data_IF_407979544685
#
_entry.id   IF_407979544685
#
_cell.length_a   1.000
_cell.length_b   1.000
_cell.length_c   1.000
_cell.angle_alpha   90.00
_cell.angle_beta   90.00
_cell.angle_gamma   90.00
#
_symmetry.space_group_name_H-M   'P 1'
#
loop_
_entity.id
_entity.type
_entity.pdbx_description
1 polymer ?
#
# COMPACT_ATOMS: atom_id res chain seq x y z
N UNK A 1 5.88 -23.11 5.34
CA UNK A 1 5.90 -21.57 5.06
C UNK A 1 6.61 -21.32 6.52
N UNK A 2 7.55 -20.21 6.40
CA UNK A 2 8.17 -19.74 8.00
C UNK A 2 7.08 -18.78 8.17
N UNK A 3 7.45 -18.47 9.81
CA UNK A 3 6.67 -17.82 10.42
C UNK A 3 6.81 -16.41 10.01
N UNK A 4 5.90 -15.21 9.76
CA UNK A 4 6.29 -14.04 9.64
C UNK A 4 6.77 -13.15 10.64
N UNK A 5 7.58 -13.10 10.39
CA UNK A 5 8.73 -12.20 11.07
C UNK A 5 8.39 -10.71 11.81
N UNK A 6 7.87 -10.22 10.79
CA UNK A 6 7.59 -8.96 11.17
C UNK A 6 5.93 -7.89 9.64
N UNK A 7 5.28 -7.55 9.94
CA UNK A 7 4.80 -6.62 8.94
C UNK A 7 5.28 -5.24 8.86
N UNK A 8 5.86 -4.82 7.86
CA UNK A 8 5.82 -2.96 7.84
C UNK A 8 5.28 -1.92 6.24
N UNK A 9 4.38 -1.90 6.75
CA UNK A 9 3.20 -1.17 6.40
C UNK A 9 4.28 0.12 5.67
N UNK A 10 4.14 0.31 4.40
CA UNK A 10 4.94 1.02 3.41
C UNK A 10 4.25 2.44 3.02
N UNK A 11 4.26 3.56 3.36
CA UNK A 11 3.69 4.93 3.04
C UNK A 11 4.60 5.78 2.60
N UNK A 12 3.63 6.68 1.94
CA UNK A 12 4.73 8.47 1.32
C UNK A 12 4.81 9.06 2.62
N UNK A 13 6.53 9.20 2.71
CA UNK A 13 6.89 10.39 3.86
C UNK A 13 6.76 11.41 3.52
N UNK A 14 6.15 12.34 4.13
CA UNK A 14 6.11 13.38 4.16
C UNK A 14 7.13 14.61 5.29
N UNK A 15 6.72 15.89 5.12
CA UNK A 15 7.71 16.36 6.37
C UNK A 15 7.04 16.67 7.75
N UNK A 16 7.16 16.69 9.09
CA UNK A 16 6.54 16.09 10.64
C UNK A 16 5.92 17.59 10.26
N UNK A 17 4.63 18.07 10.76
CA UNK A 17 4.26 19.25 11.26
C UNK A 17 3.86 19.71 9.82
N UNK A 18 3.28 19.27 8.70
CA UNK A 18 2.42 20.20 7.51
C UNK A 18 1.27 19.12 7.53
N UNK A 19 0.25 18.92 8.23
CA UNK A 19 -1.05 18.46 8.81
C UNK A 19 -2.02 19.01 6.98
N UNK A 20 -1.24 19.96 6.51
CA UNK A 20 -2.74 20.39 5.05
C UNK A 20 -1.96 19.23 3.68
N UNK A 21 -0.44 19.44 3.62
CA UNK A 21 0.03 18.45 2.70
C UNK A 21 -0.58 17.35 2.82
N UNK A 22 -0.04 16.38 3.71
CA UNK A 22 -0.70 15.11 4.77
C UNK A 22 -1.90 14.77 4.43
N UNK A 23 -3.42 15.64 4.45
CA UNK A 23 -4.66 15.75 3.85
C UNK A 23 -4.54 15.33 2.95
N UNK A 24 -4.01 16.20 1.78
CA UNK A 24 -4.05 16.86 0.62
C UNK A 24 -3.52 15.22 0.02
N UNK A 25 -2.24 14.46 0.62
CA UNK A 25 -1.77 13.02 0.01
C UNK A 25 -2.88 11.92 0.02
N UNK A 26 -3.26 12.05 1.70
CA UNK A 26 -4.00 11.35 1.71
C UNK A 26 -6.00 10.98 1.12
N UNK A 27 -6.48 12.27 0.86
CA UNK A 27 -7.46 12.14 0.24
C UNK A 27 -7.35 12.29 -1.00
N UNK A 28 -5.94 11.98 -1.66
CA UNK A 28 -5.50 11.68 -3.32
C UNK A 28 -5.49 9.77 -3.05
N UNK A 29 -4.78 9.88 -2.10
CA UNK A 29 -4.98 7.65 -1.60
C UNK A 29 -6.70 7.40 -1.76
N UNK A 30 -7.02 8.38 -0.79
CA UNK A 30 -8.52 7.64 -0.72
C UNK A 30 -9.48 7.45 -1.85
N UNK A 31 -9.37 8.85 -2.78
CA UNK A 31 -9.82 8.61 -4.33
C UNK A 31 -9.48 7.89 -4.87
N UNK A 32 -8.37 6.92 -5.33
CA UNK A 32 -7.84 6.12 -5.64
C UNK A 32 -7.98 5.08 -5.25
N UNK A 33 -8.29 4.34 -4.25
CA UNK A 33 -8.72 3.24 -3.73
C UNK A 33 -10.31 3.39 -4.12
N UNK A 34 -11.29 4.73 -3.88
CA UNK A 34 -12.66 4.45 -4.56
C UNK A 34 -13.14 4.51 -5.84
N UNK A 35 -12.16 4.87 -6.53
CA UNK A 35 -12.08 4.76 -8.14
C UNK A 35 -11.47 3.81 -8.75
N UNK A 36 -10.49 2.69 -7.73
CA UNK A 36 -10.18 2.05 -8.86
C UNK A 36 -8.81 1.75 -9.58
N UNK A 37 -8.25 3.15 -9.26
CA UNK A 37 -7.11 3.46 -9.58
C UNK A 37 -5.97 2.65 -9.11
N UNK A 38 -6.16 2.37 -7.62
CA UNK A 38 -4.82 1.90 -7.05
C UNK A 38 -4.85 0.69 -7.32
N UNK A 39 -6.33 -0.28 -7.39
CA UNK A 39 -6.00 -1.32 -7.77
C UNK A 39 -5.51 -1.42 -9.49
N UNK A 40 -5.95 -0.81 -10.54
CA UNK A 40 -5.56 -0.80 -11.47
C UNK A 40 -4.15 -0.82 -11.71
N UNK A 41 -2.75 0.41 -10.74
CA UNK A 41 -1.91 0.48 -10.73
C UNK A 41 -0.78 -0.94 -9.56
N UNK A 42 -1.70 -1.64 -8.88
CA UNK A 42 -1.36 -2.66 -8.25
C UNK A 42 -1.17 -3.56 -9.26
N UNK A 43 -2.08 -4.04 -10.33
CA UNK A 43 -2.37 -5.10 -11.35
C UNK A 43 -1.49 -4.99 -12.13
N UNK A 44 -0.92 -3.55 -12.95
CA UNK A 44 0.01 -3.44 -14.13
C UNK A 44 1.58 -3.37 -13.06
N UNK A 45 1.69 -3.25 -12.06
CA UNK A 45 3.10 -3.58 -11.69
C UNK A 45 3.59 -4.73 -10.86
N UNK A 46 2.60 -5.38 -10.24
CA UNK A 46 2.79 -6.68 -9.90
C UNK A 46 1.84 -7.97 -10.32
N UNK A 47 1.24 -8.23 -11.24
CA UNK A 47 0.57 -8.75 -11.84
C UNK A 47 0.31 -9.31 -12.99
N UNK A 48 0.63 -8.23 -14.14
CA UNK A 48 1.03 -7.53 -15.41
C UNK A 48 2.91 -8.17 -15.71
N UNK A 49 3.01 -8.43 -16.65
CA UNK A 49 5.03 -7.85 -17.29
C UNK A 49 4.92 -6.83 -16.98
N UNK A 50 6.38 -6.13 -16.47
CA UNK A 50 6.94 -4.68 -16.13
C UNK A 50 7.96 -4.65 -16.74
N UNK A 51 8.94 -3.45 -17.39
CA UNK A 51 9.97 -3.07 -17.79
C UNK A 51 10.96 -2.87 -16.94
N UNK A 52 11.84 -3.03 -17.27
CA UNK A 52 12.94 -3.72 -18.61
C UNK A 52 12.50 -4.86 -19.09
N UNK A 53 12.76 -5.84 -18.25
CA UNK A 53 13.36 -7.14 -18.58
C UNK A 53 11.34 -8.32 -19.16
N UNK A 54 10.06 -7.01 -19.16
CA UNK A 54 9.02 -7.67 -19.34
C UNK A 54 8.68 -8.77 -18.77
N UNK A 55 9.16 -8.91 -17.89
CA UNK A 55 8.82 -10.68 -15.88
C UNK A 55 7.35 -9.72 -15.33
N UNK A 56 6.79 -10.60 -15.07
CA UNK A 56 5.64 -10.84 -13.92
C UNK A 56 6.60 -10.69 -12.60
N UNK A 57 6.13 -9.73 -11.33
CA UNK A 57 6.54 -10.13 -10.06
C UNK A 57 5.74 -11.22 -9.78
N UNK A 58 3.68 -11.65 -10.33
CA UNK A 58 3.44 -12.50 -9.63
C UNK A 58 3.47 -12.21 -7.80
N UNK A 59 3.08 -11.32 -7.12
CA UNK A 59 3.06 -10.83 -6.13
C UNK A 59 1.14 -10.49 -5.68
N UNK A 60 0.31 -11.35 -5.37
CA UNK A 60 -1.60 -10.84 -5.67
C UNK A 60 -0.88 -9.80 -3.89
N UNK A 61 -2.08 -9.55 -4.00
CA UNK A 61 -2.29 -8.48 -2.52
C UNK A 61 -2.35 -9.36 -1.50
N UNK A 62 -1.46 -9.02 -0.65
CA UNK A 62 -2.08 -9.60 0.72
C UNK A 62 -2.95 -9.39 1.39
N UNK A 63 -3.66 -10.41 2.93
CA UNK A 63 -4.55 -9.60 2.89
C UNK A 63 -4.98 -8.16 3.65
N UNK A 64 -3.65 -7.66 4.62
CA UNK A 64 -3.10 -6.59 5.23
C UNK A 64 -3.44 -6.01 4.40
N UNK A 65 -2.87 -5.63 3.34
CA UNK A 65 -3.36 -4.67 2.24
C UNK A 65 -4.65 -4.21 1.50
N UNK A 66 -5.48 -5.69 1.68
CA UNK A 66 -6.70 -5.28 0.94
C UNK A 66 -7.57 -4.54 2.41
N UNK A 67 -7.10 -4.83 3.54
CA UNK A 67 -7.72 -4.10 4.57
C UNK A 67 -7.31 -2.90 5.21
N UNK A 68 -5.81 -2.26 4.46
CA UNK A 68 -5.59 -0.92 4.49
C UNK A 68 -6.45 -0.16 3.52
N UNK A 69 -6.42 -0.86 2.20
CA UNK A 69 -7.40 -0.47 1.58
C UNK A 69 -8.86 -0.29 1.81
N UNK A 70 -9.57 -1.24 2.10
CA UNK A 70 -10.90 -1.03 2.82
C UNK A 70 -11.29 0.04 4.39
N UNK A 71 -10.29 0.54 4.85
CA UNK A 71 -9.29 0.88 6.07
C UNK A 71 -8.29 1.83 6.14
N UNK A 72 -8.37 2.77 5.03
CA UNK A 72 -7.20 3.73 5.20
C UNK A 72 -6.67 4.00 6.60
N UNK A 73 -5.60 4.13 7.00
CA UNK A 73 -5.53 4.35 8.19
C UNK A 73 -3.25 4.71 7.67
N UNK A 74 -2.96 5.66 9.21
CA UNK A 74 -1.30 6.08 9.26
C UNK A 74 -0.68 4.91 10.81
N UNK A 75 -1.66 3.97 11.13
CA UNK A 75 -1.11 3.13 12.15
C UNK A 75 0.43 2.93 11.91
N UNK A 76 0.82 2.58 13.01
CA UNK A 76 2.81 2.62 12.71
C UNK A 76 2.93 1.51 12.59
N UNK A 77 4.19 0.75 12.28
CA UNK A 77 4.55 -0.46 12.87
C UNK A 77 4.14 -1.08 13.75
N UNK A 78 4.18 -0.70 14.70
CA UNK A 78 3.73 -1.51 16.24
C UNK A 78 2.19 -1.98 16.49
N UNK A 79 1.85 -1.42 15.31
CA UNK A 79 0.35 -1.79 15.25
C UNK A 79 -0.25 -3.04 14.87
N UNK A 80 0.80 -3.80 13.85
CA UNK A 80 1.22 -4.79 13.12
C UNK A 80 1.80 -5.85 13.39
N UNK A 81 1.69 -6.13 15.02
CA UNK A 81 3.16 -7.28 15.64
C UNK A 81 2.10 -8.55 14.91
N UNK A 82 3.32 -9.22 14.57
CA UNK A 82 2.94 -10.82 14.42
C UNK A 82 2.66 -11.19 15.69
N UNK A 83 1.87 -12.21 16.00
CA UNK A 83 1.58 -13.15 17.33
C UNK A 83 2.24 -14.09 17.18
#
# INVERSE_FOLDING_TARGET
>A
MGEVLSVEPIACMIRKDDPAFKKAVDDSIKRQIADGSLAKLYDKWFMQPIPPANVKIGLPLSEATKEAWANPNDKPMESYEVK
#
